data_IF_613465306820
#
_entry.id   IF_613465306820
#
_cell.length_a   1.000
_cell.length_b   1.000
_cell.length_c   1.000
_cell.angle_alpha   90.00
_cell.angle_beta   90.00
_cell.angle_gamma   90.00
#
_symmetry.space_group_name_H-M   'P 1'
#
loop_
_entity.id
_entity.type
_entity.pdbx_description
1 polymer ?
#
# COMPACT_ATOMS: atom_id res chain seq x y z
N UNK A 1 59.48 29.65 -5.13
CA UNK A 1 59.42 29.37 -4.12
C UNK A 1 57.58 30.08 -4.02
N UNK A 2 57.01 28.96 -4.27
CA UNK A 2 55.24 29.36 -3.44
C UNK A 2 54.44 28.76 -3.88
N UNK A 3 54.41 26.90 -3.07
CA UNK A 3 53.13 26.52 -3.14
C UNK A 3 51.76 26.62 -2.91
N UNK A 4 50.86 26.85 -4.05
CA UNK A 4 49.54 27.09 -3.56
C UNK A 4 48.78 25.99 -3.33
N UNK A 5 48.49 25.90 -1.49
CA UNK A 5 47.52 24.31 -1.42
C UNK A 5 46.50 24.90 -1.97
N UNK A 6 45.79 23.85 -2.93
CA UNK A 6 44.27 23.77 -2.86
C UNK A 6 43.69 23.42 -1.58
N UNK A 7 42.60 24.66 -1.22
CA UNK A 7 41.67 24.42 -0.11
C UNK A 7 40.57 23.44 -0.68
N UNK A 8 39.98 22.02 -0.13
CA UNK A 8 38.71 21.67 -0.40
C UNK A 8 38.71 20.81 0.68
N UNK A 9 37.30 20.81 1.04
CA UNK A 9 36.12 20.17 1.98
C UNK A 9 35.87 21.05 2.84
N UNK A 10 34.41 21.57 2.63
CA UNK A 10 33.29 21.10 3.81
C UNK A 10 32.00 20.25 3.39
N UNK A 11 32.32 19.58 2.13
CA UNK A 11 31.02 18.96 1.50
C UNK A 11 30.54 17.31 1.93
N UNK A 12 32.28 16.94 2.31
CA UNK A 12 32.18 15.34 3.37
C UNK A 12 31.08 15.19 4.40
N UNK A 13 31.19 16.27 5.21
CA UNK A 13 30.41 16.28 6.44
C UNK A 13 29.10 16.63 6.36
N UNK A 14 28.45 16.58 5.43
CA UNK A 14 27.15 17.33 5.59
C UNK A 14 26.20 15.75 4.87
N UNK A 15 27.10 14.93 4.11
CA UNK A 15 26.23 13.91 3.66
C UNK A 15 26.21 13.25 4.55
N UNK A 16 27.16 12.43 5.38
CA UNK A 16 27.65 11.95 6.74
C UNK A 16 26.46 12.02 7.47
N UNK A 17 26.05 13.35 7.74
CA UNK A 17 25.08 13.39 9.05
C UNK A 17 23.75 13.07 8.56
N UNK A 18 23.49 13.55 7.43
CA UNK A 18 21.91 13.24 6.65
C UNK A 18 21.97 11.37 6.49
N UNK A 19 22.92 10.71 5.84
CA UNK A 19 22.74 9.54 6.04
C UNK A 19 22.91 8.72 7.75
N UNK A 20 23.50 9.46 8.88
CA UNK A 20 23.31 8.77 10.11
C UNK A 20 21.29 9.18 10.85
N UNK A 21 21.19 10.08 9.98
CA UNK A 21 19.82 10.81 10.33
C UNK A 21 18.86 9.63 9.93
N UNK A 22 19.45 9.20 8.57
CA UNK A 22 17.82 8.61 7.57
C UNK A 22 18.65 6.89 8.45
N UNK A 23 19.46 6.91 8.54
CA UNK A 23 19.50 5.56 9.68
C UNK A 23 18.80 5.39 10.73
N UNK A 24 19.08 6.78 11.51
CA UNK A 24 18.52 6.33 12.89
C UNK A 24 16.92 6.83 12.46
N UNK A 25 16.27 7.40 11.71
CA UNK A 25 14.44 7.17 11.34
C UNK A 25 14.07 6.19 10.87
N UNK A 26 14.85 5.32 10.50
CA UNK A 26 14.86 3.94 9.86
C UNK A 26 14.24 2.80 11.42
N UNK A 27 15.74 3.42 12.42
CA UNK A 27 15.53 2.58 13.21
C UNK A 27 14.51 3.19 14.62
N UNK A 28 14.10 4.02 14.50
CA UNK A 28 12.91 4.39 15.35
C UNK A 28 12.03 4.03 14.92
N UNK A 29 11.35 4.20 13.88
CA UNK A 29 10.43 3.67 13.00
C UNK A 29 10.27 2.10 12.83
N UNK A 30 11.14 0.83 12.83
CA UNK A 30 11.10 -0.61 13.37
C UNK A 30 11.08 -0.55 14.68
N UNK A 31 11.72 0.44 15.78
CA UNK A 31 11.67 0.11 17.46
C UNK A 31 9.91 0.36 17.99
N UNK A 32 9.44 1.38 17.02
CA UNK A 32 7.88 1.43 17.17
C UNK A 32 6.90 0.62 16.94
N UNK A 33 7.31 -0.30 15.68
CA UNK A 33 7.06 -1.71 15.11
C UNK A 33 7.42 -2.89 16.32
N UNK A 34 8.35 -2.60 17.07
CA UNK A 34 8.40 -4.04 18.18
C UNK A 34 7.71 -3.63 18.87
N UNK A 35 7.36 -1.91 19.79
CA UNK A 35 7.08 -2.06 20.60
C UNK A 35 5.40 -2.43 20.39
N UNK A 36 4.67 -1.59 19.39
CA UNK A 36 3.24 -2.55 19.07
C UNK A 36 3.48 -3.67 19.30
N UNK A 37 4.02 -4.58 18.42
CA UNK A 37 3.85 -5.86 18.14
C UNK A 37 4.41 -6.79 19.59
N UNK A 38 4.83 -6.16 20.92
CA UNK A 38 4.86 -6.50 21.51
C UNK A 38 6.28 -7.76 21.62
N UNK A 39 7.32 -7.50 20.89
CA UNK A 39 8.66 -8.10 20.58
C UNK A 39 9.59 -7.64 21.20
N UNK A 40 10.36 -8.62 21.38
CA UNK A 40 11.78 -8.45 22.13
C UNK A 40 12.67 -6.89 21.45
N UNK A 41 12.92 -6.22 21.86
CA UNK A 41 13.67 -4.87 21.51
C UNK A 41 15.33 -5.71 20.41
N UNK A 42 15.26 -4.63 19.02
CA UNK A 42 16.44 -5.86 18.25
C UNK A 42 16.07 -6.76 17.15
N UNK A 43 14.40 -6.91 17.30
CA UNK A 43 14.17 -8.29 16.33
C UNK A 43 13.65 -7.62 15.31
N UNK A 44 13.67 -6.43 14.98
CA UNK A 44 13.66 -5.77 14.10
C UNK A 44 14.33 -4.15 13.67
N UNK A 45 14.63 -3.66 14.56
CA UNK A 45 15.48 -2.74 14.52
C UNK A 45 16.92 -2.71 14.05
N UNK A 46 17.38 -3.84 14.22
CA UNK A 46 18.45 -4.69 13.37
C UNK A 46 18.45 -5.34 12.27
N UNK A 47 17.20 -5.43 11.86
CA UNK A 47 17.09 -6.18 10.49
C UNK A 47 18.10 -6.17 9.65
N UNK A 48 19.17 -5.13 9.21
CA UNK A 48 20.17 -4.51 8.29
C UNK A 48 20.90 -5.41 8.57
N UNK A 49 21.47 -5.93 9.91
CA UNK A 49 22.47 -6.64 10.29
C UNK A 49 22.44 -8.60 10.08
N UNK A 50 21.41 -8.83 9.82
CA UNK A 50 20.79 -10.06 9.91
C UNK A 50 21.14 -10.91 8.36
N UNK A 51 21.30 -11.82 8.26
CA UNK A 51 21.52 -12.95 7.17
C UNK A 51 20.35 -12.86 6.21
N UNK A 52 19.96 -12.61 4.91
CA UNK A 52 19.02 -12.13 4.44
C UNK A 52 17.65 -12.79 4.08
N UNK A 53 17.57 -13.83 4.18
CA UNK A 53 16.48 -14.51 4.38
C UNK A 53 15.81 -14.46 5.71
N UNK A 54 17.03 -14.68 7.06
CA UNK A 54 16.07 -13.72 8.15
C UNK A 54 15.62 -12.87 8.24
N UNK A 55 16.11 -12.08 7.56
CA UNK A 55 15.55 -10.34 8.00
C UNK A 55 14.15 -10.40 7.15
N UNK A 56 14.21 -11.25 5.54
CA UNK A 56 12.88 -11.43 5.14
C UNK A 56 11.80 -11.78 5.86
N UNK A 57 12.40 -13.32 6.16
CA UNK A 57 11.15 -14.11 7.35
C UNK A 57 10.98 -12.66 8.49
N UNK A 58 11.49 -12.52 9.05
CA UNK A 58 11.27 -11.45 10.06
C UNK A 58 10.28 -10.46 9.99
N UNK A 59 10.34 -9.77 8.55
CA UNK A 59 9.51 -9.00 7.71
C UNK A 59 8.18 -9.53 7.49
N UNK A 60 8.38 -10.85 6.84
CA UNK A 60 6.54 -11.34 6.75
C UNK A 60 6.19 -11.78 8.20
N UNK A 61 7.33 -11.97 8.90
CA UNK A 61 6.41 -12.36 10.83
C UNK A 61 5.84 -11.23 11.40
N UNK A 62 6.22 -10.04 10.97
CA UNK A 62 5.57 -8.71 11.22
C UNK A 62 4.68 -8.18 10.85
N UNK A 63 4.62 -8.92 9.24
CA UNK A 63 3.26 -8.25 8.47
C UNK A 63 2.11 -8.67 8.98
N UNK A 64 2.27 -10.45 9.02
CA UNK A 64 1.01 -10.83 8.97
C UNK A 64 0.09 -10.46 10.66
N UNK A 65 0.96 -10.15 11.62
CA UNK A 65 0.01 -9.73 12.70
C UNK A 65 -0.72 -8.62 12.62
N UNK A 66 0.41 -7.67 11.92
CA UNK A 66 0.10 -6.10 11.51
C UNK A 66 -0.87 -5.92 10.87
N UNK A 67 -1.25 -7.12 9.53
CA UNK A 67 -2.35 -6.94 9.17
C UNK A 67 -3.83 -7.49 9.57
N UNK A 68 -3.08 -8.73 10.51
CA UNK A 68 -4.66 -8.61 11.33
C UNK A 68 -5.09 -7.80 11.89
N UNK A 69 -4.52 -7.16 12.69
CA UNK A 69 -4.67 -5.87 13.32
C UNK A 69 -5.44 -5.24 13.15
N UNK A 70 -5.09 -4.21 11.51
CA UNK A 70 -5.04 -3.80 10.57
C UNK A 70 -6.86 -3.94 9.93
N UNK A 71 -7.19 -5.52 9.92
CA UNK A 71 -8.74 -5.72 9.47
C UNK A 71 -9.54 -5.69 10.70
N UNK A 72 -9.06 -6.46 12.19
CA UNK A 72 -9.71 -6.25 13.45
C UNK A 72 -10.02 -4.69 13.48
N UNK A 73 -9.58 -4.22 13.33
CA UNK A 73 -9.83 -2.38 13.49
C UNK A 73 -10.31 -1.83 12.50
N UNK A 74 -10.32 -2.35 11.07
CA UNK A 74 -11.28 -2.10 10.24
C UNK A 74 -12.91 -2.72 9.83
N UNK A 75 -13.13 -3.86 10.48
CA UNK A 75 -14.36 -4.52 10.92
C UNK A 75 -15.08 -3.68 12.45
N UNK A 76 -14.25 -3.33 13.02
CA UNK A 76 -14.72 -2.79 14.59
C UNK A 76 -15.24 -1.67 14.22
N UNK A 77 -14.81 -0.52 12.83
CA UNK A 77 -14.94 0.76 12.65
C UNK A 77 -15.86 0.76 11.93
N UNK A 78 -15.97 -0.23 10.58
CA UNK A 78 -16.98 -0.18 9.92
C UNK A 78 -18.65 -0.57 10.17
N UNK A 79 -19.03 -0.52 11.43
CA UNK A 79 -19.60 -0.83 12.25
C UNK A 79 -21.10 -1.30 10.98
N UNK A 80 -21.38 -3.04 11.11
CA UNK A 80 -22.46 -3.52 10.26
C UNK A 80 -22.38 -3.25 8.29
N UNK A 81 -22.73 -4.05 7.87
CA UNK A 81 -23.35 -3.62 6.77
C UNK A 81 -24.79 -2.99 6.89
N UNK A 82 -24.99 -1.30 7.13
CA UNK A 82 -26.29 -0.83 7.27
C UNK A 82 -26.57 0.18 8.37
N UNK A 83 -25.40 0.50 8.80
CA UNK A 83 -25.02 1.68 9.65
C UNK A 83 -25.92 1.83 11.11
N UNK A 84 -26.08 0.50 11.60
CA UNK A 84 -26.89 0.38 12.76
C UNK A 84 -25.61 0.16 13.79
N UNK A 85 -25.32 1.05 14.98
CA UNK A 85 -24.46 0.48 15.97
C UNK A 85 -25.15 -0.43 16.83
N UNK A 86 -25.34 -1.74 15.90
CA UNK A 86 -25.48 -2.96 16.80
C UNK A 86 -23.86 -3.67 17.62
N UNK A 87 -24.27 -4.09 18.80
CA UNK A 87 -22.98 -4.89 19.19
C UNK A 87 -23.23 -6.12 18.43
N UNK A 88 -23.56 -5.96 17.35
CA UNK A 88 -22.86 -6.82 17.35
C UNK A 88 -21.15 -7.26 16.20
N UNK A 89 -20.62 -7.79 17.37
CA UNK A 89 -19.05 -7.64 17.05
C UNK A 89 -18.78 -8.39 15.98
N UNK A 90 -18.34 -8.55 15.21
CA UNK A 90 -18.35 -9.37 14.44
C UNK A 90 -16.72 -10.41 14.67
N UNK A 91 -16.90 -10.67 15.73
CA UNK A 91 -15.66 -11.44 16.17
C UNK A 91 -15.70 -12.62 15.51
N UNK A 92 -16.47 -13.39 15.54
CA UNK A 92 -16.48 -14.79 14.83
C UNK A 92 -15.98 -14.43 12.99
N UNK A 93 -16.34 -13.35 12.45
CA UNK A 93 -15.95 -13.18 11.09
C UNK A 93 -14.64 -12.60 11.00
N UNK A 94 -13.93 -11.96 12.17
CA UNK A 94 -12.82 -11.51 12.32
C UNK A 94 -11.58 -12.64 12.73
N UNK A 95 -11.99 -13.67 13.44
CA UNK A 95 -11.74 -14.34 13.56
C UNK A 95 -11.14 -15.37 12.70
N UNK A 96 -12.07 -15.83 11.92
CA UNK A 96 -12.10 -16.26 10.48
C UNK A 96 -10.87 -15.97 9.66
N UNK A 97 -11.09 -14.68 9.17
CA UNK A 97 -10.34 -13.86 8.57
C UNK A 97 -9.07 -14.16 9.21
N UNK A 98 -8.19 -13.76 10.42
CA UNK A 98 -7.36 -13.86 10.79
C UNK A 98 -6.97 -15.22 10.79
N UNK A 99 -7.43 -15.92 11.25
CA UNK A 99 -6.98 -17.98 11.38
C UNK A 99 -6.77 -18.70 10.23
N UNK A 100 -8.10 -17.90 9.10
CA UNK A 100 -8.40 -19.02 7.95
C UNK A 100 -7.74 -18.73 6.62
N UNK A 101 -7.82 -17.81 6.11
CA UNK A 101 -6.99 -16.79 4.76
C UNK A 101 -5.69 -16.57 5.01
N UNK A 102 -5.27 -17.21 3.90
CA UNK A 102 -3.93 -16.98 3.35
C UNK A 102 -3.39 -15.45 3.48
N UNK A 103 -2.28 -14.98 3.33
CA UNK A 103 -1.60 -14.01 3.55
C UNK A 103 -1.89 -12.69 1.94
N UNK A 104 -1.28 -13.64 0.91
CA UNK A 104 -1.59 -13.10 -0.24
C UNK A 104 -3.03 -13.64 -0.97
N UNK A 105 -3.49 -13.17 -1.81
CA UNK A 105 -4.41 -13.93 -3.12
C UNK A 105 -5.06 -13.18 -3.11
N UNK A 106 -6.36 -13.60 -4.47
CA UNK A 106 -7.91 -12.68 -4.33
C UNK A 106 -8.60 -12.71 -3.28
N UNK A 107 -8.09 -13.81 -2.49
CA UNK A 107 -9.19 -13.94 -1.31
C UNK A 107 -8.27 -14.26 0.38
N UNK A 108 -6.90 -12.99 -0.14
CA UNK A 108 -6.07 -13.38 0.78
C UNK A 108 -6.35 -11.91 1.96
N UNK A 109 -5.89 -12.11 3.07
CA UNK A 109 -5.85 -10.66 4.26
C UNK A 109 -5.70 -9.54 3.61
N UNK A 110 -4.65 -9.86 2.53
CA UNK A 110 -4.15 -8.13 1.82
C UNK A 110 -5.23 -7.52 0.91
N UNK A 111 -6.01 -8.64 0.43
CA UNK A 111 -6.79 -8.05 -0.25
C UNK A 111 -8.24 -7.44 0.76
N UNK A 112 -9.03 -8.26 1.72
CA UNK A 112 -9.49 -8.15 2.96
C UNK A 112 -9.21 -6.51 3.41
N UNK A 113 -7.73 -6.40 3.70
CA UNK A 113 -7.38 -4.76 4.24
C UNK A 113 -7.18 -4.19 3.10
N UNK A 114 -7.33 -4.22 1.76
CA UNK A 114 -7.57 -3.35 0.70
C UNK A 114 -9.48 -2.98 1.23
N UNK A 115 -9.81 -3.50 1.21
CA UNK A 115 -11.50 -3.58 0.80
C UNK A 115 -11.82 -2.59 2.07
N UNK A 116 -11.21 -2.98 3.36
CA UNK A 116 -11.43 -2.12 4.84
C UNK A 116 -11.12 -0.80 4.92
N UNK A 117 -10.77 -0.32 3.49
CA UNK A 117 -9.26 0.88 3.17
C UNK A 117 -8.42 0.83 4.27
N UNK A 118 -7.44 -0.23 4.68
CA UNK A 118 -6.98 -0.48 6.13
C UNK A 118 -5.36 -0.31 5.26
N UNK A 119 -5.16 -1.06 4.11
CA UNK A 119 -4.03 -0.85 3.38
C UNK A 119 -3.92 0.06 2.47
N UNK A 120 -3.22 0.80 1.78
CA UNK A 120 -2.90 1.32 0.01
C UNK A 120 -2.36 0.23 -0.51
N UNK A 121 -2.35 0.60 -1.83
CA UNK A 121 -1.99 -0.13 -3.03
C UNK A 121 -0.81 -0.46 -2.83
N UNK A 122 -0.08 0.64 -2.91
CA UNK A 122 1.95 0.08 -2.38
C UNK A 122 2.11 -0.49 -1.36
N UNK A 123 1.51 -0.29 -0.09
CA UNK A 123 1.62 -1.51 1.44
C UNK A 123 1.15 -2.87 0.74
N UNK A 124 0.09 -3.09 0.06
CA UNK A 124 -0.28 -4.10 -0.59
C UNK A 124 0.67 -5.29 -1.83
N UNK A 125 1.21 -3.98 -2.60
CA UNK A 125 2.13 -4.48 -3.69
C UNK A 125 3.50 -4.93 -2.71
N UNK A 126 3.80 -3.81 -1.76
CA UNK A 126 5.28 -4.15 -1.09
C UNK A 126 4.81 -5.55 -0.29
N UNK A 127 4.15 -6.14 0.72
CA UNK A 127 3.70 -7.21 1.32
C UNK A 127 3.60 -8.30 0.26
N UNK A 128 2.86 -8.07 -0.86
CA UNK A 128 3.18 -9.21 -1.59
C UNK A 128 4.44 -9.60 -2.60
N UNK A 129 5.04 -8.38 -2.39
CA UNK A 129 6.68 -8.81 -3.32
C UNK A 129 7.36 -9.66 -1.94
N UNK A 130 7.69 -8.92 -0.66
CA UNK A 130 8.11 -9.69 0.15
C UNK A 130 7.76 -11.26 0.66
N UNK A 131 6.41 -11.48 -0.07
CA UNK A 131 6.01 -12.94 0.24
C UNK A 131 6.21 -13.61 -0.76
N UNK A 132 6.48 -13.23 -1.85
CA UNK A 132 7.03 -13.51 -3.32
C UNK A 132 8.82 -14.13 -3.18
N UNK A 133 9.60 -12.97 -2.52
CA UNK A 133 10.85 -13.36 -2.04
C UNK A 133 11.40 -14.26 -1.04
N UNK A 134 10.18 -14.37 -0.26
CA UNK A 134 10.64 -15.50 1.45
C UNK A 134 9.89 -17.07 0.38
N UNK A 135 8.89 -16.79 -0.42
CA UNK A 135 8.74 -18.18 -1.09
C UNK A 135 9.64 -18.52 -2.20
N UNK A 136 10.58 -17.53 -2.54
CA UNK A 136 11.84 -18.33 -3.04
C UNK A 136 12.74 -18.94 -1.75
N UNK A 137 13.34 -18.51 -0.95
CA UNK A 137 14.03 -18.38 -0.24
C UNK A 137 13.34 -19.87 0.43
N UNK A 138 11.99 -20.16 0.33
CA UNK A 138 11.37 -21.74 0.93
C UNK A 138 11.77 -22.66 0.04
N UNK A 139 10.90 -22.50 -1.05
CA UNK A 139 11.15 -23.36 -2.11
C UNK A 139 12.68 -24.44 -2.18
N UNK A 140 13.65 -23.55 -1.86
CA UNK A 140 14.97 -23.99 -2.72
C UNK A 140 16.08 -23.84 -1.30
N UNK A 141 16.82 -24.16 -0.31
CA UNK A 141 17.39 -24.47 0.81
C UNK A 141 18.47 -23.57 0.58
N UNK A 142 18.71 -24.10 -0.84
CA UNK A 142 20.48 -23.54 -1.87
C UNK A 142 20.32 -21.76 -1.63
N UNK A 143 18.88 -21.22 -1.18
CA UNK A 143 18.36 -19.82 -1.92
C UNK A 143 19.14 -19.42 -0.32
N UNK A 144 18.78 -19.62 1.15
CA UNK A 144 19.29 -19.26 2.32
C UNK A 144 20.98 -18.87 2.00
N UNK A 145 22.06 -19.38 1.49
CA UNK A 145 23.17 -18.58 1.23
C UNK A 145 23.01 -17.48 0.09
N UNK A 146 21.87 -17.56 -0.69
CA UNK A 146 22.26 -16.10 -1.34
C UNK A 146 21.62 -14.58 -0.92
N UNK A 147 22.77 -13.91 -2.02
CA UNK A 147 21.88 -12.63 -1.31
C UNK A 147 20.91 -12.00 -1.77
N UNK A 148 19.91 -11.16 -0.97
CA UNK A 148 19.02 -11.13 -1.35
C UNK A 148 18.84 -10.05 -3.04
N UNK A 149 19.77 -9.53 -3.59
CA UNK A 149 19.92 -8.71 -4.75
C UNK A 149 19.69 -9.83 -5.68
N UNK A 150 20.79 -10.94 -5.80
CA UNK A 150 20.68 -11.82 -6.72
C UNK A 150 19.12 -12.05 -6.94
N UNK A 151 18.43 -12.74 -6.08
CA UNK A 151 17.13 -13.44 -5.84
C UNK A 151 15.75 -12.33 -6.78
N UNK A 152 16.44 -11.04 -6.18
CA UNK A 152 15.10 -9.70 -6.71
C UNK A 152 15.55 -10.11 -8.17
N UNK A 153 16.46 -9.78 -8.77
CA UNK A 153 17.14 -9.36 -9.76
C UNK A 153 16.78 -10.52 -10.78
N UNK A 154 17.00 -11.95 -10.67
CA UNK A 154 16.31 -13.66 -10.99
C UNK A 154 14.81 -13.18 -11.30
N UNK A 155 14.24 -12.83 -9.90
CA UNK A 155 12.49 -12.23 -9.81
C UNK A 155 12.08 -11.22 -10.91
N UNK A 156 12.76 -10.13 -11.04
CA UNK A 156 12.89 -9.09 -12.25
C UNK A 156 12.58 -9.88 -13.14
N UNK A 157 13.35 -10.75 -13.96
CA UNK A 157 12.98 -11.35 -15.14
C UNK A 157 11.45 -11.79 -15.45
N UNK A 158 10.32 -11.81 -14.70
CA UNK A 158 9.14 -12.43 -14.30
C UNK A 158 8.18 -11.01 -14.06
N UNK A 159 8.99 -9.97 -13.25
CA UNK A 159 8.16 -9.05 -13.05
C UNK A 159 8.78 -7.46 -12.98
N UNK A 160 8.99 -6.90 -13.75
CA UNK A 160 9.73 -5.95 -14.21
C UNK A 160 9.24 -4.57 -13.14
N UNK A 161 8.09 -4.69 -12.29
CA UNK A 161 8.30 -4.07 -11.66
C UNK A 161 8.80 -4.16 -10.11
N UNK A 162 9.19 -5.61 -9.94
CA UNK A 162 9.33 -6.01 -8.70
C UNK A 162 9.64 -5.43 -7.63
N UNK A 163 11.09 -4.48 -7.91
CA UNK A 163 12.31 -3.85 -7.41
C UNK A 163 11.78 -2.40 -6.87
N UNK A 164 10.50 -1.73 -7.92
CA UNK A 164 9.21 -0.78 -7.48
C UNK A 164 8.48 -1.31 -6.61
N UNK A 165 8.05 -2.41 -6.68
CA UNK A 165 7.25 -2.35 -5.52
C UNK A 165 7.89 -3.17 -4.33
N UNK A 166 8.79 -3.78 -4.53
CA UNK A 166 9.54 -3.70 -3.05
C UNK A 166 9.97 -2.67 -2.16
N UNK A 167 10.68 -1.69 -2.93
CA UNK A 167 11.32 -0.63 -2.61
C UNK A 167 10.27 0.61 -2.92
N UNK A 168 8.92 0.94 -2.05
CA UNK A 168 7.81 1.47 -1.90
C UNK A 168 7.60 2.69 -3.09
N UNK A 169 7.90 2.11 -4.49
CA UNK A 169 7.98 3.03 -5.35
C UNK A 169 9.10 3.73 -6.13
N UNK A 170 10.26 3.49 -5.34
CA UNK A 170 11.85 3.96 -5.91
C UNK A 170 12.08 3.02 -7.03
N UNK A 171 12.84 3.71 -8.16
CA UNK A 171 13.32 3.36 -9.70
C UNK A 171 14.68 2.94 -9.01
N UNK A 172 15.33 1.46 -8.57
CA UNK A 172 16.74 1.66 -8.15
C UNK A 172 17.31 0.24 -9.14
N UNK A 173 18.40 1.40 -9.71
CA UNK A 173 18.95 0.52 -10.71
C UNK A 173 20.21 -1.13 -9.36
N UNK A 174 19.32 -1.97 -9.40
CA UNK A 174 20.11 -3.18 -8.58
C UNK A 174 21.41 -3.63 -9.28
N UNK A 175 21.60 -3.64 -10.38
CA UNK A 175 22.71 -4.46 -10.97
C UNK A 175 24.50 -4.00 -10.15
N UNK A 176 24.62 -2.86 -9.55
CA UNK A 176 25.52 -2.29 -8.99
C UNK A 176 25.47 -1.70 -7.07
N UNK A 177 24.25 -2.46 -7.02
CA UNK A 177 23.85 -2.07 -5.90
C UNK A 177 24.71 -2.84 -4.78
N UNK A 178 25.33 -2.26 -3.53
CA UNK A 178 26.02 -3.25 -2.77
C UNK A 178 24.73 -3.54 -1.96
N UNK A 179 24.80 -5.36 -1.83
CA UNK A 179 23.76 -6.14 -0.57
C UNK A 179 23.30 -5.39 0.44
N UNK A 180 24.44 -4.67 1.49
CA UNK A 180 24.15 -4.21 2.45
C UNK A 180 23.25 -2.87 2.52
N UNK A 181 23.38 -2.23 1.23
CA UNK A 181 22.65 -1.00 1.32
C UNK A 181 21.32 -1.81 0.57
N UNK A 182 21.28 -2.47 -0.17
CA UNK A 182 19.89 -3.15 -0.53
C UNK A 182 18.93 -3.44 0.59
N UNK A 183 19.80 -3.96 1.84
CA UNK A 183 19.11 -4.18 2.96
C UNK A 183 18.57 -3.38 3.95
N UNK A 184 19.52 -2.19 3.78
CA UNK A 184 18.81 -0.69 4.65
C UNK A 184 17.60 -0.35 3.98
N UNK A 185 17.93 -0.37 2.37
CA UNK A 185 16.49 0.27 1.74
C UNK A 185 15.17 -0.64 1.83
N UNK A 186 15.38 -2.07 2.49
CA UNK A 186 14.38 -2.61 2.66
C UNK A 186 14.04 -2.73 3.83
N UNK A 187 14.97 -2.32 4.66
CA UNK A 187 14.36 -2.11 6.15
C UNK A 187 13.67 -0.33 6.25
N UNK A 188 14.22 -0.01 5.69
CA UNK A 188 13.30 1.40 5.48
C UNK A 188 11.98 1.32 4.59
N UNK A 189 11.98 0.13 3.21
CA UNK A 189 10.63 -0.10 3.03
C UNK A 189 9.27 -0.53 3.69
N UNK A 190 9.98 -1.63 4.46
CA UNK A 190 9.27 -1.83 5.48
C UNK A 190 8.71 -1.02 6.87
N UNK A 191 10.04 -0.04 7.19
CA UNK A 191 9.68 0.69 8.29
C UNK A 191 8.40 2.06 7.67
N UNK A 192 8.45 2.31 6.56
CA UNK A 192 7.10 2.83 6.00
C UNK A 192 5.97 2.19 5.90
N UNK A 193 6.30 0.81 5.47
CA UNK A 193 4.90 0.13 5.75
C UNK A 193 4.05 -0.10 7.01
N UNK A 194 5.27 -0.12 8.31
CA UNK A 194 4.42 0.24 9.70
C UNK A 194 4.41 1.68 9.89
N UNK A 195 4.74 2.59 9.15
CA UNK A 195 4.17 3.84 9.69
C UNK A 195 2.77 3.85 8.73
N UNK A 196 2.49 3.58 8.11
CA UNK A 196 1.14 3.41 7.44
C UNK A 196 0.25 2.69 7.79
N UNK A 197 0.56 1.61 8.30
CA UNK A 197 -0.37 0.43 9.44
C UNK A 197 -0.87 1.20 10.39
N UNK A 198 0.04 1.75 11.38
CA UNK A 198 -0.39 2.47 12.68
C UNK A 198 -1.03 3.79 12.44
N UNK A 199 -0.73 4.86 11.54
CA UNK A 199 -1.61 5.37 10.67
C UNK A 199 -3.12 5.28 10.65
N UNK A 200 -3.19 4.35 9.90
CA UNK A 200 -5.04 3.47 10.09
C UNK A 200 -4.80 3.25 11.15
N UNK A 201 -4.50 2.54 11.78
CA UNK A 201 -4.89 2.18 13.04
C UNK A 201 -5.23 3.08 13.91
N UNK A 202 -4.34 4.46 13.77
CA UNK A 202 -5.44 5.93 14.68
C UNK A 202 -6.16 6.66 13.75
N UNK A 203 -6.15 6.17 12.56
CA UNK A 203 -7.25 7.29 11.96
C UNK A 203 -8.74 6.63 12.52
N UNK A 204 -9.61 7.63 12.57
CA UNK A 204 -10.90 7.85 12.64
C UNK A 204 -11.55 7.65 11.26
N UNK A 205 -12.46 6.61 11.13
CA UNK A 205 -12.86 5.90 9.47
C UNK A 205 -14.10 6.94 9.44
N UNK A 206 -13.86 8.32 8.57
CA UNK A 206 -14.80 9.06 8.43
C UNK A 206 -15.38 8.45 6.37
N UNK A 207 -14.29 7.87 6.09
CA UNK A 207 -14.43 7.07 4.55
C UNK A 207 -15.10 6.05 3.91
N UNK A 208 -15.44 5.29 4.78
CA UNK A 208 -15.87 3.94 4.48
C UNK A 208 -17.67 4.04 3.69
N UNK A 209 -18.19 5.13 4.12
CA UNK A 209 -19.07 5.49 3.13
C UNK A 209 -18.76 6.15 2.08
N UNK A 210 -18.07 6.87 1.80
CA UNK A 210 -17.88 7.42 0.57
C UNK A 210 -17.38 6.97 -0.81
N UNK A 211 -16.15 5.28 -0.08
CA UNK A 211 -15.90 4.89 -1.28
C UNK A 211 -17.17 3.74 -2.01
N UNK A 212 -18.27 3.40 -1.15
CA UNK A 212 -18.90 2.19 -0.80
C UNK A 212 -20.35 2.94 -1.62
N UNK A 213 -20.63 4.08 -1.46
CA UNK A 213 -22.17 4.74 -2.07
C UNK A 213 -21.70 5.57 -2.88
N UNK A 214 -20.33 6.36 -3.31
CA UNK A 214 -20.60 7.16 -4.58
C UNK A 214 -20.89 8.68 -4.13
N UNK A 215 -21.34 8.36 -2.64
CA UNK A 215 -21.68 9.96 -2.26
C UNK A 215 -20.08 10.70 -2.28
N UNK A 216 -19.74 11.60 -3.27
CA UNK A 216 -18.81 12.82 -3.19
C UNK A 216 -19.51 13.84 -2.14
N UNK A 217 -19.18 14.27 -1.30
CA UNK A 217 -19.56 15.43 -0.27
C UNK A 217 -20.22 16.35 -1.18
N UNK A 218 -21.73 16.64 -0.92
CA UNK A 218 -21.92 17.68 -1.95
C UNK A 218 -21.51 19.26 -0.75
N UNK A 219 -20.40 19.32 -0.41
CA UNK A 219 -19.43 20.56 -0.08
C UNK A 219 -18.73 21.00 -1.25
N UNK A 220 -18.80 21.13 -2.41
CA UNK A 220 -18.36 21.83 -3.16
C UNK A 220 -18.90 22.66 -4.24
N UNK A 221 -20.57 22.33 -3.86
CA UNK A 221 -21.36 23.08 -5.32
C UNK A 221 -22.09 23.89 -4.61
N UNK A 222 -21.94 24.71 -3.90
CA UNK A 222 -22.49 26.39 -3.42
C UNK A 222 -20.86 27.28 -3.61
N UNK A 223 -20.64 27.99 -4.89
CA UNK A 223 -20.16 29.29 -4.65
C UNK A 223 -19.70 29.98 -6.16
N UNK A 224 -20.70 29.57 -6.79
CA UNK A 224 -21.26 30.24 -8.75
C UNK A 224 -22.35 30.27 -8.75
N UNK A 225 -23.29 30.54 -8.09
CA UNK A 225 -24.83 31.25 -8.98
C UNK A 225 -25.30 32.27 -8.04
N UNK A 226 -24.53 33.43 -7.31
CA UNK A 226 -24.77 35.02 -7.32
C UNK A 226 -24.41 36.03 -8.41
N UNK A 227 -24.30 36.15 -9.43
CA UNK A 227 -24.47 37.23 -9.88
C UNK A 227 -25.50 37.42 -11.40
N UNK A 228 -26.40 38.44 -11.37
CA UNK A 228 -26.72 39.41 -12.12
C UNK A 228 -27.59 38.80 -13.29
N UNK A 229 -28.82 38.74 -13.11
CA UNK A 229 -30.28 39.56 -13.51
C UNK A 229 -29.96 40.57 -15.00
N UNK A 230 -30.93 40.02 -15.62
CA UNK A 230 -31.33 41.23 -16.44
C UNK A 230 -31.75 41.13 -18.14
N UNK A 231 -33.43 41.38 -18.48
CA UNK A 231 -34.13 41.12 -19.87
C UNK A 231 -33.69 39.72 -20.89
N UNK A 232 -34.48 39.65 -21.56
CA UNK A 232 -35.86 40.13 -21.49
C UNK A 232 -36.63 39.20 -23.33
N UNK A 233 -37.90 39.21 -23.02
CA UNK A 233 -39.09 39.58 -24.10
C UNK A 233 -39.23 38.04 -25.00
N UNK A 234 -40.72 37.80 -25.09
CA UNK A 234 -41.55 37.18 -26.36
C UNK A 234 -40.70 36.33 -26.86
N UNK A 235 -41.80 35.20 -26.48
CA UNK A 235 -43.41 35.15 -27.82
C UNK A 235 -42.95 34.02 -29.11
N UNK A 236 -44.12 33.12 -28.83
CA UNK A 236 -44.66 32.89 -30.15
C UNK A 236 -43.79 31.43 -30.61
N UNK A 237 -44.20 30.31 -31.45
CA UNK A 237 -45.37 30.04 -31.25
C UNK A 237 -45.02 28.00 -32.41
N UNK A 238 -46.00 27.42 -32.16
CA UNK A 238 -46.32 26.34 -33.63
C UNK A 238 -45.11 25.23 -33.73
N UNK A 239 -45.62 24.44 -33.35
CA UNK A 239 -46.37 23.03 -34.70
C UNK A 239 -44.86 22.81 -35.19
N UNK A 240 -44.63 21.73 -35.48
CA UNK A 240 -44.07 21.13 -36.99
C UNK A 240 -44.41 19.08 -36.31
N UNK A 241 -44.80 19.10 -36.74
CA UNK A 241 -45.03 17.37 -37.19
C UNK A 241 -44.11 17.05 -38.07
N UNK A 242 -43.11 16.07 -37.83
CA UNK A 242 -43.13 15.23 -39.13
C UNK A 242 -42.64 13.77 -38.29
N UNK A 243 -43.37 12.75 -38.44
CA UNK A 243 -43.14 11.01 -38.67
C UNK A 243 -42.63 10.84 -40.00
N UNK A 244 -41.78 10.26 -39.71
CA UNK A 244 -41.24 9.00 -41.14
C UNK A 244 -39.78 8.69 -41.02
N UNK A 245 -39.88 7.75 -40.70
CA UNK A 245 -38.69 6.50 -41.42
C UNK A 245 -38.57 5.46 -40.42
N UNK A 246 -38.82 3.86 -40.50
CA UNK A 246 -38.53 2.75 -41.23
C UNK A 246 -37.02 2.45 -40.47
N UNK A 247 -37.20 1.24 -40.09
CA UNK A 247 -36.05 -0.02 -40.10
C UNK A 247 -36.68 -1.67 -39.54
N UNK A 248 -37.34 -1.98 -40.24
CA UNK A 248 -37.20 -3.76 -40.62
C UNK A 248 -37.03 -4.57 -38.89
N UNK A 249 -37.86 -5.24 -38.96
CA UNK A 249 -38.10 -6.61 -39.14
C UNK A 249 -36.97 -7.31 -37.93
N UNK A 250 -38.15 -8.66 -36.96
CA UNK A 250 -37.57 -10.23 -36.46
C UNK A 250 -38.30 -10.52 -37.02
N UNK A 251 -37.78 -11.75 -37.88
CA UNK A 251 -38.35 -13.49 -38.35
C UNK A 251 -37.38 -14.37 -38.42
N UNK A 252 -36.88 -15.24 -37.20
CA UNK A 252 -36.97 -16.75 -37.69
C UNK A 252 -36.87 -17.23 -36.21
N UNK A 253 -37.97 -17.76 -35.76
CA UNK A 253 -37.66 -19.20 -34.72
C UNK A 253 -37.61 -20.49 -35.36
N UNK A 254 -36.66 -20.98 -35.43
CA UNK A 254 -37.04 -22.55 -35.66
C UNK A 254 -35.88 -23.48 -34.44
N UNK A 255 -36.85 -24.13 -33.99
CA UNK A 255 -36.47 -25.09 -32.82
C UNK A 255 -36.40 -26.51 -33.51
N UNK A 256 -35.07 -27.29 -33.41
CA UNK A 256 -34.95 -28.35 -33.87
C UNK A 256 -33.48 -29.03 -32.87
#
# INVERSE_FOLDING_TARGET
MESEKPATEPESQSEDALFGKFVTDIQEGLEAGEKRLDIPPGTLSDLYSEPDYIMVIKIIAAIEPTVNDLIAAGMAKGGGLGGVPNKITFAPVADFAVDRLLLSGRAGKLELAKRLDMLGDRDIAFAETIAAIRNRYAHNIKNASRNLIDLVLEAEKNNAQLSKKLFYGMRIKLQNLPNGFAKVLLAWSFSRFLESAERRLHAPTGGFLNGLLGLIPAEQRDGDLASGARDGDRAKAGDRRQKHRHLDGPRDPDSQ
#
